data_IF_839975950277
#
_entry.id   IF_839975950277
#
_cell.length_a   1.000
_cell.length_b   1.000
_cell.length_c   1.000
_cell.angle_alpha   90.00
_cell.angle_beta   90.00
_cell.angle_gamma   90.00
#
_symmetry.space_group_name_H-M   'P 1'
#
loop_
_entity.id
_entity.type
_entity.pdbx_description
1 polymer ?
#
# COMPACT_ATOMS: atom_id res chain seq x y z
N UNK A 1 45.00 -11.10 -15.37
CA UNK A 1 43.90 -11.70 -15.75
C UNK A 1 43.26 -12.48 -14.95
N UNK A 2 42.63 -11.70 -13.66
CA UNK A 2 41.91 -12.86 -12.71
C UNK A 2 41.22 -13.33 -12.81
N UNK A 3 40.97 -15.14 -13.38
CA UNK A 3 39.97 -15.83 -14.12
C UNK A 3 38.95 -15.88 -12.57
N UNK A 4 37.88 -14.58 -13.11
CA UNK A 4 37.40 -15.48 -12.18
C UNK A 4 36.05 -16.43 -12.26
N UNK A 5 36.14 -17.25 -11.17
CA UNK A 5 35.21 -18.41 -11.20
C UNK A 5 34.31 -18.19 -11.30
N UNK A 6 33.42 -19.31 -12.42
CA UNK A 6 32.13 -19.50 -12.82
C UNK A 6 31.30 -19.18 -11.76
N UNK A 7 30.57 -18.20 -11.20
CA UNK A 7 29.58 -18.21 -10.10
C UNK A 7 30.33 -17.72 -8.72
N UNK A 8 31.10 -16.97 -8.75
CA UNK A 8 31.85 -15.97 -8.07
C UNK A 8 31.25 -14.50 -8.40
N UNK A 9 30.99 -13.98 -7.17
CA UNK A 9 30.48 -12.21 -6.93
C UNK A 9 31.45 -11.56 -8.47
N UNK A 10 32.50 -11.77 -8.24
CA UNK A 10 33.71 -11.11 -9.39
C UNK A 10 33.34 -11.57 -10.68
N UNK A 11 32.31 -12.30 -11.03
CA UNK A 11 32.42 -13.21 -12.26
C UNK A 11 30.83 -12.59 -12.81
N UNK A 12 29.96 -12.66 -11.71
CA UNK A 12 28.57 -12.02 -11.42
C UNK A 12 28.68 -10.39 -11.70
N UNK A 13 29.85 -9.98 -11.43
CA UNK A 13 30.22 -8.16 -11.25
C UNK A 13 30.55 -8.10 -12.70
N UNK A 14 30.63 -9.14 -13.50
CA UNK A 14 31.97 -8.90 -14.60
C UNK A 14 30.61 -8.95 -15.91
N UNK A 15 29.93 -10.32 -15.33
CA UNK A 15 28.46 -10.26 -16.38
C UNK A 15 27.54 -9.00 -16.83
N UNK A 16 27.39 -8.69 -15.17
CA UNK A 16 26.91 -7.53 -15.35
C UNK A 16 27.22 -6.59 -15.89
N UNK A 17 28.21 -5.99 -15.68
CA UNK A 17 28.82 -5.11 -16.28
C UNK A 17 29.06 -5.13 -18.27
N UNK A 18 29.37 -6.07 -18.46
CA UNK A 18 29.31 -6.22 -19.56
C UNK A 18 27.67 -6.23 -20.67
N UNK A 19 27.02 -6.70 -19.56
CA UNK A 19 25.51 -6.20 -20.08
C UNK A 19 25.08 -4.96 -19.97
N UNK A 20 25.65 -4.53 -19.26
CA UNK A 20 25.13 -2.87 -19.22
C UNK A 20 25.88 -1.84 -20.66
N UNK A 21 27.45 -2.20 -20.73
CA UNK A 21 27.88 -1.82 -21.89
C UNK A 21 27.61 -1.96 -23.34
N UNK A 22 27.44 -3.56 -23.35
CA UNK A 22 27.03 -4.29 -24.83
C UNK A 22 24.96 -4.41 -24.50
N UNK A 23 24.65 -3.77 -24.70
CA UNK A 23 22.91 -3.96 -24.48
C UNK A 23 22.74 -4.45 -25.70
N UNK A 24 21.98 -5.46 -25.80
CA UNK A 24 21.70 -6.14 -26.73
C UNK A 24 19.92 -5.45 -26.69
N UNK A 25 19.65 -4.89 -28.20
CA UNK A 25 18.69 -4.15 -28.78
C UNK A 25 17.69 -5.29 -28.36
N UNK A 26 17.32 -7.10 -28.66
CA UNK A 26 16.13 -7.89 -28.62
C UNK A 26 16.11 -7.67 -26.70
N UNK A 27 16.90 -7.76 -26.27
CA UNK A 27 16.79 -7.96 -24.53
C UNK A 27 15.82 -6.81 -24.05
N UNK A 28 14.80 -6.51 -24.50
CA UNK A 28 13.93 -5.84 -23.67
C UNK A 28 13.17 -6.50 -22.98
N UNK A 29 12.45 -5.57 -22.07
CA UNK A 29 12.11 -5.91 -20.41
C UNK A 29 11.27 -6.96 -20.26
N UNK A 30 10.16 -7.59 -21.15
CA UNK A 30 9.81 -8.75 -21.67
C UNK A 30 10.31 -9.85 -21.92
N UNK A 31 11.31 -9.70 -22.91
CA UNK A 31 12.36 -11.38 -22.93
C UNK A 31 12.72 -11.41 -21.59
N UNK A 32 13.91 -10.26 -21.08
CA UNK A 32 14.54 -10.27 -20.15
C UNK A 32 13.62 -10.91 -18.46
N UNK A 33 12.72 -10.26 -18.51
CA UNK A 33 11.45 -10.32 -17.45
C UNK A 33 9.98 -10.86 -18.02
N UNK A 34 10.07 -12.16 -18.62
CA UNK A 34 8.59 -12.56 -19.24
C UNK A 34 7.29 -12.29 -17.57
N UNK A 35 6.70 -11.85 -18.13
CA UNK A 35 5.52 -11.19 -17.52
C UNK A 35 5.76 -9.86 -16.46
N UNK A 36 7.10 -9.67 -16.41
CA UNK A 36 7.52 -8.01 -15.38
C UNK A 36 6.48 -6.84 -15.66
N UNK A 37 5.71 -6.81 -16.48
CA UNK A 37 3.97 -6.38 -17.26
C UNK A 37 2.70 -6.65 -16.19
N UNK A 38 2.84 -8.19 -16.28
CA UNK A 38 1.31 -8.68 -15.73
C UNK A 38 1.16 -8.23 -14.26
N UNK A 39 -0.44 -7.73 -14.19
CA UNK A 39 -0.61 -7.58 -12.97
C UNK A 39 -0.20 -8.68 -11.72
N UNK A 40 0.18 -7.91 -10.45
CA UNK A 40 0.70 -8.57 -9.32
C UNK A 40 -0.47 -9.52 -9.13
N UNK A 41 0.10 -10.80 -8.71
CA UNK A 41 -0.95 -11.69 -8.73
C UNK A 41 -0.88 -12.10 -6.96
N UNK A 42 -0.26 -11.65 -6.04
CA UNK A 42 -0.05 -10.76 -4.53
C UNK A 42 0.82 -9.75 -4.10
N UNK A 43 0.58 -9.37 -2.91
CA UNK A 43 0.99 -8.33 -2.32
C UNK A 43 2.82 -8.67 -2.56
N UNK A 44 3.15 -7.10 -3.17
CA UNK A 44 4.52 -6.88 -3.42
C UNK A 44 4.89 -5.56 -3.02
N UNK A 45 6.27 -5.14 -1.93
CA UNK A 45 6.64 -4.16 -1.79
C UNK A 45 7.32 -3.00 -2.78
N UNK A 46 6.37 -2.19 -2.57
CA UNK A 46 6.49 -1.08 -3.59
C UNK A 46 7.86 -0.23 -3.27
N UNK A 47 8.70 -0.21 -4.38
CA UNK A 47 10.15 0.30 -4.41
C UNK A 47 9.79 2.23 -5.09
N UNK A 48 8.73 2.39 -5.03
CA UNK A 48 8.34 3.71 -5.08
C UNK A 48 9.00 4.39 -3.77
N UNK A 49 9.21 5.96 -4.22
CA UNK A 49 9.85 7.36 -3.08
C UNK A 49 9.12 6.88 -1.97
N UNK A 50 8.99 7.38 -0.76
CA UNK A 50 7.76 7.94 0.08
C UNK A 50 7.53 9.01 -0.39
N UNK A 51 6.13 9.05 -0.59
CA UNK A 51 5.14 10.38 -0.63
C UNK A 51 4.41 11.19 0.33
N UNK A 52 3.97 11.77 0.57
CA UNK A 52 3.33 13.04 1.66
C UNK A 52 1.99 12.58 1.67
N UNK A 53 0.92 12.50 2.16
CA UNK A 53 -0.29 12.31 2.14
C UNK A 53 -1.25 13.22 1.46
N UNK A 54 -1.99 12.68 0.29
CA UNK A 54 -2.41 13.67 -0.39
C UNK A 54 -4.18 13.55 0.19
N UNK A 55 -4.60 14.25 0.60
CA UNK A 55 -6.29 14.76 1.40
C UNK A 55 -6.30 14.60 -0.07
N UNK A 56 -7.88 14.60 -0.60
CA UNK A 56 -8.87 15.22 -1.90
C UNK A 56 -8.94 16.79 -1.19
N UNK A 57 -9.40 17.26 -1.95
CA UNK A 57 -9.84 18.38 -1.48
C UNK A 57 -11.40 18.41 -1.88
N UNK A 58 -12.03 18.34 -1.00
CA UNK A 58 -13.68 18.42 -0.42
C UNK A 58 -14.36 18.84 -1.74
N UNK A 59 -13.89 20.24 -2.27
CA UNK A 59 -14.28 21.30 -3.30
C UNK A 59 -14.20 20.72 -4.82
N UNK A 60 -13.40 19.66 -5.06
CA UNK A 60 -13.40 19.12 -6.37
C UNK A 60 -14.39 17.83 -6.56
N UNK A 61 -15.08 17.14 -5.09
CA UNK A 61 -16.24 16.51 -4.98
C UNK A 61 -17.48 16.63 -5.63
N UNK A 62 -17.66 18.17 -5.57
CA UNK A 62 -18.88 18.96 -6.42
C UNK A 62 -20.36 18.23 -5.74
N UNK A 63 -20.20 17.46 -4.01
CA UNK A 63 -21.23 17.27 -3.44
C UNK A 63 -22.36 18.19 -3.04
N UNK A 64 -22.00 19.84 -3.25
CA UNK A 64 -22.59 20.82 -2.86
C UNK A 64 -23.61 21.17 -3.46
N UNK A 65 -25.02 21.95 -2.78
CA UNK A 65 -25.97 22.54 -3.66
C UNK A 65 -27.39 22.06 -3.76
N UNK A 66 -27.31 20.63 -2.72
CA UNK A 66 -28.17 20.23 -2.29
C UNK A 66 -28.68 20.52 -0.79
N UNK A 67 -30.42 20.13 -0.75
CA UNK A 67 -30.62 20.54 0.50
C UNK A 67 -30.32 19.56 1.77
N UNK A 68 -30.20 18.16 1.37
CA UNK A 68 -29.67 17.03 2.32
C UNK A 68 -28.57 16.29 1.46
N UNK A 69 -27.88 15.44 2.03
CA UNK A 69 -27.07 14.40 1.90
C UNK A 69 -28.05 13.40 1.02
N UNK A 70 -29.20 12.91 1.12
CA UNK A 70 -30.22 12.02 0.54
C UNK A 70 -30.21 12.64 -1.18
N UNK A 71 -30.33 13.88 -1.42
CA UNK A 71 -30.82 14.08 -2.34
C UNK A 71 -29.77 14.36 -3.28
N UNK A 72 -28.73 14.21 -2.60
CA UNK A 72 -27.36 13.93 -3.81
C UNK A 72 -27.82 13.19 -4.88
N UNK A 73 -27.68 13.07 -6.16
CA UNK A 73 -27.75 11.85 -6.86
C UNK A 73 -26.94 10.43 -6.61
N UNK A 74 -27.10 9.60 -7.05
CA UNK A 74 -26.16 8.47 -7.13
C UNK A 74 -25.11 8.75 -7.93
N UNK A 75 -24.96 9.14 -8.82
CA UNK A 75 -24.02 9.17 -10.05
C UNK A 75 -22.87 10.37 -9.38
N UNK A 76 -23.69 10.90 -8.76
CA UNK A 76 -22.59 12.07 -7.95
C UNK A 76 -22.07 11.26 -7.22
N UNK A 77 -22.42 10.58 -6.34
CA UNK A 77 -22.26 10.50 -4.83
C UNK A 77 -20.97 9.16 -5.19
N UNK A 78 -21.34 8.61 -6.17
CA UNK A 78 -20.46 7.46 -7.36
C UNK A 78 -19.01 7.86 -7.47
N UNK A 79 -19.35 8.96 -8.27
CA UNK A 79 -18.04 9.60 -8.43
C UNK A 79 -17.07 10.47 -7.56
N UNK A 80 -17.93 10.61 -6.88
CA UNK A 80 -16.98 11.24 -5.14
C UNK A 80 -16.80 10.02 -4.75
N UNK A 81 -17.06 9.54 -3.92
CA UNK A 81 -16.77 8.17 -3.73
C UNK A 81 -15.13 7.43 -4.40
N UNK A 82 -15.83 7.31 -5.77
CA UNK A 82 -14.52 6.75 -6.86
C UNK A 82 -13.15 7.42 -6.64
N UNK A 83 -13.36 9.15 -6.63
CA UNK A 83 -12.19 10.25 -6.74
C UNK A 83 -11.03 10.01 -5.44
N UNK A 84 -12.24 9.68 -4.16
CA UNK A 84 -11.19 9.48 -3.14
C UNK A 84 -10.98 8.79 -2.92
N UNK A 85 -11.53 7.04 -2.95
CA UNK A 85 -10.28 5.85 -3.10
C UNK A 85 -9.69 5.91 -3.80
N UNK A 86 -9.90 6.57 -5.38
CA UNK A 86 -8.66 6.69 -6.49
C UNK A 86 -7.11 7.46 -5.84
N UNK A 87 -7.32 8.81 -5.16
CA UNK A 87 -6.87 9.51 -4.37
C UNK A 87 -5.86 9.01 -3.19
N UNK A 88 -6.97 8.56 -2.05
CA UNK A 88 -6.65 8.42 -0.77
C UNK A 88 -6.66 6.70 -0.49
N UNK A 89 -6.48 5.91 -1.42
CA UNK A 89 -6.73 4.37 -1.16
C UNK A 89 -5.77 3.55 -0.54
N UNK A 90 -5.62 2.73 0.03
CA UNK A 90 -6.65 2.20 0.45
C UNK A 90 -7.13 3.12 1.86
N UNK A 91 -8.33 3.10 1.85
CA UNK A 91 -9.25 4.51 2.22
C UNK A 91 -10.38 4.12 3.62
N UNK A 92 -9.68 4.14 4.83
CA UNK A 92 -10.84 4.30 5.87
C UNK A 92 -11.84 4.60 5.73
N UNK A 93 -13.01 3.52 6.20
CA UNK A 93 -14.62 4.44 6.37
C UNK A 93 -14.84 5.89 6.66
N UNK A 94 -14.51 5.76 7.57
CA UNK A 94 -14.07 6.87 8.55
C UNK A 94 -13.33 8.06 7.57
N UNK A 95 -12.65 7.96 6.96
CA UNK A 95 -11.68 9.37 5.80
C UNK A 95 -13.02 9.51 4.85
N UNK A 96 -13.20 8.52 4.53
CA UNK A 96 -13.90 8.50 3.19
C UNK A 96 -15.37 9.54 3.60
N UNK A 97 -15.97 8.96 4.49
CA UNK A 97 -17.70 9.73 4.82
C UNK A 97 -17.25 11.21 5.56
N UNK A 98 -15.64 11.89 5.81
CA UNK A 98 -15.21 12.84 6.26
C UNK A 98 -15.47 13.95 5.43
N UNK A 99 -14.68 13.14 4.12
CA UNK A 99 -14.63 14.26 2.85
C UNK A 99 -16.19 13.99 2.12
N UNK A 100 -16.68 13.23 2.15
CA UNK A 100 -18.09 13.28 1.19
C UNK A 100 -19.01 14.01 2.20
N UNK A 101 -19.32 14.11 3.37
CA UNK A 101 -19.42 14.70 4.35
C UNK A 101 -19.39 16.83 3.98
N UNK A 102 -17.77 16.26 4.21
CA UNK A 102 -17.29 18.22 3.97
C UNK A 102 -17.61 18.72 2.43
N UNK A 103 -17.58 17.64 1.79
CA UNK A 103 -17.99 18.24 0.02
C UNK A 103 -19.35 18.81 0.17
N UNK A 104 -20.35 18.14 0.72
CA UNK A 104 -22.15 17.95 0.85
C UNK A 104 -21.74 19.38 1.57
N UNK A 105 -21.32 19.87 2.26
CA UNK A 105 -21.65 20.89 3.57
C UNK A 105 -22.32 20.52 4.74
N UNK A 106 -22.35 19.33 4.97
CA UNK A 106 -23.18 18.50 6.22
C UNK A 106 -22.34 18.30 7.17
N UNK A 107 -22.81 18.28 8.85
CA UNK A 107 -22.25 18.68 9.97
C UNK A 107 -21.60 17.39 10.57
N UNK A 108 -23.10 16.10 10.27
CA UNK A 108 -22.63 15.26 10.82
C UNK A 108 -23.06 14.01 10.10
N UNK A 109 -22.54 12.85 10.31
CA UNK A 109 -22.50 11.43 10.12
C UNK A 109 -23.60 10.98 10.65
N UNK A 110 -24.67 10.53 10.21
CA UNK A 110 -25.68 10.01 10.49
C UNK A 110 -25.98 8.57 10.16
N UNK A 111 -26.83 7.86 10.77
CA UNK A 111 -27.15 6.23 10.78
C UNK A 111 -27.72 6.29 9.22
N UNK A 112 -28.64 7.07 8.22
CA UNK A 112 -28.80 6.73 7.04
C UNK A 112 -27.78 7.74 6.60
N UNK A 113 -27.26 8.30 6.02
CA UNK A 113 -26.05 8.72 5.58
C UNK A 113 -24.93 7.46 5.79
N UNK A 114 -24.61 6.86 7.00
CA UNK A 114 -23.86 5.78 6.66
C UNK A 114 -24.30 4.72 6.00
N UNK A 115 -25.65 4.13 6.34
CA UNK A 115 -26.61 3.19 5.47
C UNK A 115 -26.14 3.50 4.19
N UNK A 116 -26.46 4.50 3.32
CA UNK A 116 -25.93 5.00 2.24
C UNK A 116 -25.36 4.74 1.49
N UNK A 117 -24.26 5.52 2.28
CA UNK A 117 -22.67 5.65 2.21
C UNK A 117 -22.22 3.88 1.74
N UNK A 118 -22.72 3.15 2.14
CA UNK A 118 -22.10 1.10 3.28
C UNK A 118 -23.18 0.76 1.82
N UNK A 119 -23.95 1.23 1.31
CA UNK A 119 -24.85 0.63 0.06
C UNK A 119 -24.30 0.87 -1.12
N UNK A 120 -23.72 2.13 -1.44
CA UNK A 120 -23.33 2.95 -2.10
C UNK A 120 -21.65 1.67 -2.55
N UNK A 121 -20.84 1.51 -1.55
CA UNK A 121 -19.54 0.83 -1.54
C UNK A 121 -19.91 -0.61 -1.93
N UNK A 122 -20.74 -1.09 -1.27
CA UNK A 122 -21.09 -2.56 -1.66
C UNK A 122 -21.60 -2.68 -2.69
N UNK A 123 -22.51 -1.80 -3.62
CA UNK A 123 -22.73 -1.83 -4.96
C UNK A 123 -21.49 -1.37 -5.76
N UNK A 124 -20.83 -0.49 -5.67
CA UNK A 124 -19.44 -0.67 -6.18
C UNK A 124 -18.46 -1.69 -6.52
N UNK A 125 -18.43 -2.37 -5.27
CA UNK A 125 -17.97 -3.76 -4.61
C UNK A 125 -18.07 -4.84 -5.45
N UNK A 126 -19.37 -4.96 -5.54
CA UNK A 126 -20.67 -5.95 -6.23
C UNK A 126 -20.07 -5.79 -7.78
N UNK A 127 -19.70 -4.81 -8.47
CA UNK A 127 -19.37 -4.38 -10.15
C UNK A 127 -18.38 -4.63 -10.14
N UNK A 128 -17.55 -4.80 -9.37
CA UNK A 128 -15.85 -5.05 -9.41
C UNK A 128 -14.90 -3.42 -9.32
N UNK A 129 -15.64 -2.07 -9.36
CA UNK A 129 -14.77 -1.52 -9.54
C UNK A 129 -14.27 -0.95 -7.80
N UNK A 130 -14.56 -1.12 -7.31
CA UNK A 130 -13.58 -1.42 -5.92
C UNK A 130 -13.97 -3.06 -5.24
N UNK A 131 -12.83 -2.51 -4.38
CA UNK A 131 -12.44 -3.85 -3.39
C UNK A 131 -12.86 -3.04 -1.91
N UNK A 132 -13.30 -4.17 -1.34
CA UNK A 132 -13.62 -3.79 0.00
C UNK A 132 -12.70 -4.70 1.29
N UNK A 133 -12.22 -3.91 2.00
CA UNK A 133 -11.27 -4.88 3.10
C UNK A 133 -12.01 -4.43 4.71
N UNK A 134 -13.09 -4.26 4.85
CA UNK A 134 -13.39 -3.82 6.20
C UNK A 134 -13.07 -3.35 7.29
N UNK A 135 -12.80 -2.13 7.56
CA UNK A 135 -13.55 -0.90 7.06
C UNK A 135 -12.98 -0.28 6.16
N UNK A 136 -12.06 -0.87 5.39
CA UNK A 136 -11.42 0.24 4.61
C UNK A 136 -11.73 -0.01 3.05
N UNK A 137 -11.33 0.75 1.98
CA UNK A 137 -11.80 0.65 0.57
C UNK A 137 -10.90 1.11 0.07
N UNK A 138 -10.77 0.03 -1.23
CA UNK A 138 -9.44 0.74 -2.72
C UNK A 138 -9.76 -0.26 -3.58
N UNK A 139 -8.90 0.07 -5.28
CA UNK A 139 -8.54 -0.59 -5.73
C UNK A 139 -7.84 -1.45 -5.41
N UNK A 140 -7.78 -2.20 -6.30
CA UNK A 140 -7.22 -3.71 -5.68
C UNK A 140 -5.67 -3.56 -6.37
N UNK A 141 -5.19 -2.48 -7.14
CA UNK A 141 -3.74 -2.69 -6.94
C UNK A 141 -3.09 -1.47 -5.36
N UNK A 142 -4.23 -0.85 -4.58
CA UNK A 142 -3.73 -0.28 -3.82
C UNK A 142 -3.20 -1.13 -2.43
N UNK A 143 -4.16 -2.80 -2.64
CA UNK A 143 -4.08 -3.96 -1.47
C UNK A 143 -2.84 -4.46 -2.06
N UNK A 144 -2.29 -5.01 -3.48
CA UNK A 144 -1.22 -5.35 -3.87
C UNK A 144 0.19 -4.85 -3.98
N UNK A 145 -0.33 -3.79 -4.53
CA UNK A 145 1.74 -2.79 -4.38
C UNK A 145 1.19 -1.36 -3.84
N UNK A 146 0.74 -1.21 -2.51
CA UNK A 146 0.74 -0.16 -1.71
C UNK A 146 1.71 1.13 -1.97
N UNK A 147 1.30 2.22 -1.91
CA UNK A 147 2.14 3.27 -1.72
C UNK A 147 2.69 3.42 -0.45
N UNK A 148 3.86 3.62 -0.31
CA UNK A 148 4.52 4.49 0.57
C UNK A 148 4.02 5.82 1.10
N UNK A 149 3.73 6.19 1.94
CA UNK A 149 2.59 7.26 2.73
C UNK A 149 3.42 7.48 3.68
N UNK A 150 3.81 9.44 3.77
CA UNK A 150 4.00 9.52 4.58
C UNK A 150 2.99 10.67 5.60
N UNK A 151 2.16 10.21 6.31
CA UNK A 151 0.86 10.40 7.16
C UNK A 151 1.51 12.00 8.17
N UNK A 152 2.90 12.36 8.20
CA UNK A 152 2.94 13.56 8.87
C UNK A 152 1.77 14.63 8.60
N UNK A 153 1.30 14.97 7.30
CA UNK A 153 0.74 16.20 6.70
C UNK A 153 -0.85 15.64 7.04
N UNK A 154 -1.25 14.27 7.21
CA UNK A 154 -2.81 13.99 7.02
C UNK A 154 -3.30 14.90 8.03
N UNK A 155 -4.33 14.92 7.50
CA UNK A 155 -5.42 15.95 8.26
C UNK A 155 -5.67 15.14 9.63
N UNK A 156 -5.15 15.60 11.19
CA UNK A 156 -5.57 15.58 12.54
C UNK A 156 -6.47 14.46 12.61
N UNK A 157 -8.01 15.20 12.15
CA UNK A 157 -8.83 14.06 12.39
C UNK A 157 -9.02 12.96 11.87
N UNK A 158 -8.23 12.49 11.27
CA UNK A 158 -8.15 11.14 10.25
C UNK A 158 -6.73 10.66 10.27
N UNK A 159 -6.06 11.12 11.10
CA UNK A 159 -4.30 10.82 10.76
C UNK A 159 -4.32 9.90 12.20
N UNK A 160 -4.78 8.35 11.92
CA UNK A 160 -4.95 7.80 12.77
C UNK A 160 -4.27 6.09 12.21
N UNK A 161 -3.27 5.52 13.06
CA UNK A 161 -2.74 4.34 12.81
C UNK A 161 -3.52 2.76 12.18
N UNK A 162 -5.06 3.33 13.09
CA UNK A 162 -6.15 2.55 12.71
C UNK A 162 -6.67 2.30 11.43
N UNK A 163 -6.68 3.71 10.91
CA UNK A 163 -6.68 4.35 9.43
C UNK A 163 -5.53 3.52 8.48
N UNK A 164 -4.61 3.72 8.52
CA UNK A 164 -3.29 2.59 7.74
C UNK A 164 -3.77 1.04 7.77
N UNK A 165 -3.93 0.60 6.13
CA UNK A 165 -3.94 -0.25 5.89
C UNK A 165 -2.31 -1.03 5.93
N UNK A 166 -3.18 -2.61 6.48
CA UNK A 166 -2.10 -3.75 6.46
C UNK A 166 -1.08 -3.89 5.41
N UNK A 167 -1.18 -3.45 4.04
CA UNK A 167 -0.26 -3.59 3.13
C UNK A 167 0.35 -2.39 2.57
N UNK A 168 0.10 -1.07 3.79
CA UNK A 168 1.28 -0.25 3.64
C UNK A 168 2.15 -0.49 4.91
N UNK A 169 1.17 -1.09 6.15
CA UNK A 169 1.99 -1.65 7.45
C UNK A 169 3.19 -2.19 6.98
N UNK A 170 2.97 -3.38 6.18
CA UNK A 170 3.64 -4.23 5.87
C UNK A 170 4.46 -3.28 5.30
N UNK A 171 4.91 -2.63 4.00
CA UNK A 171 5.41 -1.58 3.17
C UNK A 171 6.15 -1.12 4.34
N UNK A 172 5.54 -0.74 5.34
CA UNK A 172 6.83 0.44 6.01
C UNK A 172 7.88 -0.57 7.14
N UNK A 173 7.45 -1.33 7.26
CA UNK A 173 8.15 -2.92 8.37
C UNK A 173 8.96 -3.39 7.71
N UNK A 174 8.61 -3.73 6.15
CA UNK A 174 10.04 -4.31 5.15
C UNK A 174 10.71 -3.29 4.60
N UNK A 175 10.20 -1.53 4.82
CA UNK A 175 11.32 -0.84 4.03
C UNK A 175 12.47 -0.68 5.68
N UNK A 176 11.86 -0.55 6.73
CA UNK A 176 12.61 -0.65 7.69
C UNK A 176 13.65 -1.54 8.33
N UNK A 177 13.76 -3.08 7.63
CA UNK A 177 14.50 -4.13 7.64
C UNK A 177 15.34 -3.92 6.87
N UNK A 178 14.55 -3.38 5.53
CA UNK A 178 15.55 -3.64 3.75
C UNK A 178 16.77 -2.86 4.14
N UNK A 179 16.82 -1.91 5.05
CA UNK A 179 17.53 -0.39 5.20
C UNK A 179 18.60 -1.18 6.25
N UNK A 180 18.51 -1.88 6.82
CA UNK A 180 18.87 -3.17 8.21
C UNK A 180 19.59 -4.30 8.50
N UNK A 181 20.68 -4.32 8.19
CA UNK A 181 21.31 -6.02 8.25
C UNK A 181 21.23 -6.79 9.85
N UNK A 182 20.28 -6.84 9.55
CA UNK A 182 19.51 -8.05 10.91
C UNK A 182 18.83 -6.86 12.14
N UNK A 183 17.75 -6.62 12.23
CA UNK A 183 17.17 -5.70 13.51
C UNK A 183 16.43 -6.55 14.59
N UNK A 184 16.38 -5.87 15.84
CA UNK A 184 15.38 -6.32 16.35
C UNK A 184 13.78 -5.49 16.39
N UNK A 185 12.93 -6.72 16.47
CA UNK A 185 11.36 -6.30 16.18
C UNK A 185 11.02 -5.07 16.41
N UNK A 186 11.44 -4.31 17.74
CA UNK A 186 10.99 -3.63 18.32
C UNK A 186 11.48 -1.96 17.05
N UNK A 187 12.45 -2.26 17.19
CA UNK A 187 13.45 -1.55 16.40
C UNK A 187 12.60 -1.11 14.79
N UNK A 188 12.71 -2.41 14.43
CA UNK A 188 12.00 -2.40 12.70
C UNK A 188 10.34 -1.74 12.85
N UNK A 189 9.68 -2.17 13.96
CA UNK A 189 8.74 -1.29 14.02
C UNK A 189 8.29 -0.13 14.62
N UNK A 190 9.77 0.74 15.34
CA UNK A 190 9.50 2.07 15.59
C UNK A 190 10.39 2.72 14.50
N UNK A 191 11.35 2.06 13.56
CA UNK A 191 11.40 2.64 12.24
C UNK A 191 10.59 2.79 11.19
N UNK A 192 10.00 2.40 10.96
CA UNK A 192 8.72 2.09 9.90
C UNK A 192 7.75 2.77 10.30
N UNK A 193 7.18 3.33 11.60
CA UNK A 193 6.25 3.75 11.91
C UNK A 193 6.95 5.52 11.99
N UNK A 194 8.24 5.47 12.53
CA UNK A 194 8.28 6.94 12.57
C UNK A 194 9.05 7.45 10.87
N UNK A 195 9.03 6.60 9.95
CA UNK A 195 9.25 7.01 8.48
C UNK A 195 7.84 7.49 7.84
N UNK A 196 6.90 6.68 8.26
CA UNK A 196 5.71 7.27 7.76
C UNK A 196 4.58 7.61 8.47
N UNK A 197 5.70 8.92 9.46
CA UNK A 197 4.62 10.40 10.19
C UNK A 197 4.05 9.53 11.61
N UNK A 198 4.47 8.51 11.92
CA UNK A 198 4.23 8.03 13.17
C UNK A 198 5.03 7.81 14.39
N UNK A 199 4.96 9.21 15.32
CA UNK A 199 6.70 9.27 16.23
C UNK A 199 6.73 8.15 17.39
N UNK A 200 5.92 7.51 17.62
CA UNK A 200 6.14 6.68 18.78
C UNK A 200 5.65 5.26 18.75
N UNK A 201 6.42 4.31 18.79
CA UNK A 201 6.25 2.63 19.03
C UNK A 201 5.18 2.50 20.65
N UNK A 202 3.81 2.83 20.37
CA UNK A 202 3.17 2.76 21.59
C UNK A 202 2.76 1.19 21.90
N UNK A 203 2.18 0.77 23.15
CA UNK A 203 1.51 -0.60 23.18
C UNK A 203 0.75 -0.77 22.10
N UNK A 204 -0.26 0.33 21.90
CA UNK A 204 -1.28 -0.24 20.56
C UNK A 204 -0.75 -0.01 19.68
N UNK A 205 0.22 0.72 19.02
CA UNK A 205 0.87 0.87 17.74
C UNK A 205 2.05 -0.41 17.34
N UNK A 206 2.24 -1.03 18.69
CA UNK A 206 2.64 -2.61 18.58
C UNK A 206 1.84 -3.56 18.56
N UNK A 207 0.74 -3.59 19.29
CA UNK A 207 -0.37 -4.35 18.17
C UNK A 207 -1.01 -4.52 17.30
N UNK A 208 -1.70 -3.31 16.72
CA UNK A 208 -1.59 -2.94 15.78
C UNK A 208 -0.46 -4.02 14.86
N UNK A 209 0.55 -3.59 14.70
CA UNK A 209 1.59 -4.23 14.15
C UNK A 209 2.04 -5.25 13.31
N UNK A 210 1.50 -6.21 14.99
CA UNK A 210 1.73 -7.75 14.74
C UNK A 210 1.19 -8.07 13.51
N UNK A 211 -0.19 -7.86 13.14
CA UNK A 211 -0.86 -8.54 12.08
C UNK A 211 -0.21 -7.98 10.82
N UNK A 212 0.58 -7.10 10.24
CA UNK A 212 1.00 -6.61 9.45
C UNK A 212 2.91 -7.62 9.08
N UNK A 213 3.15 -7.82 10.68
CA UNK A 213 4.39 -8.41 10.82
C UNK A 213 4.32 -10.02 10.18
N UNK A 214 3.09 -10.66 11.10
CA UNK A 214 2.95 -11.96 10.74
C UNK A 214 2.99 -12.46 9.19
N UNK A 215 1.86 -11.08 8.60
CA UNK A 215 1.70 -11.14 7.20
C UNK A 215 3.02 -11.36 6.36
N UNK A 216 4.47 -10.63 6.47
CA UNK A 216 5.34 -10.58 6.08
C UNK A 216 6.29 -11.62 5.92
N UNK A 217 6.16 -12.06 7.49
CA UNK A 217 7.15 -13.75 7.76
C UNK A 217 5.99 -14.99 7.17
N UNK A 218 4.68 -15.02 7.24
CA UNK A 218 3.79 -16.03 6.22
C UNK A 218 4.29 -16.00 5.05
N UNK A 219 4.69 -14.68 4.67
CA UNK A 219 4.63 -14.33 2.74
C UNK A 219 6.68 -14.88 2.74
N UNK A 220 7.12 -15.47 3.46
CA UNK A 220 8.51 -15.13 3.57
C UNK A 220 9.09 -14.14 2.84
N UNK A 221 8.81 -13.06 2.88
CA UNK A 221 9.37 -11.55 2.76
C UNK A 221 10.57 -11.05 4.24
N UNK A 222 10.05 -11.50 4.98
CA UNK A 222 10.70 -11.48 5.94
C UNK A 222 11.06 -12.47 7.10
N UNK A 223 12.35 -12.78 7.61
CA UNK A 223 12.34 -13.99 8.60
C UNK A 223 12.76 -13.92 9.65
N UNK A 224 13.13 -14.42 10.86
CA UNK A 224 13.54 -14.93 12.15
C UNK A 224 15.09 -15.16 12.25
N UNK A 225 16.00 -14.54 12.29
CA UNK A 225 17.23 -15.05 12.59
C UNK A 225 18.15 -14.92 13.66
N UNK A 226 17.79 -15.73 14.77
CA UNK A 226 18.62 -15.58 16.14
C UNK A 226 18.08 -14.15 16.98
N UNK A 227 16.88 -14.45 17.09
CA UNK A 227 16.18 -13.10 17.61
C UNK A 227 16.29 -11.60 16.58
N UNK A 228 16.48 -11.80 15.65
CA UNK A 228 16.34 -10.63 14.78
C UNK A 228 15.46 -10.80 13.72
N UNK A 229 15.05 -10.09 12.88
CA UNK A 229 14.28 -10.07 11.79
C UNK A 229 15.09 -9.58 10.63
N UNK A 230 15.34 -10.37 9.51
CA UNK A 230 15.74 -9.84 8.09
C UNK A 230 14.97 -10.52 7.05
N UNK A 231 15.49 -9.79 5.62
CA UNK A 231 14.22 -9.96 4.83
C UNK A 231 14.95 -11.98 4.46
N UNK A 232 13.59 -11.99 4.26
CA UNK A 232 13.47 -13.26 3.57
C UNK A 232 13.64 -13.49 2.29
N UNK A 233 13.66 -14.68 1.56
CA UNK A 233 13.60 -15.40 0.30
C UNK A 233 12.90 -15.00 -0.49
N UNK A 234 11.91 -15.21 -0.33
CA UNK A 234 10.87 -14.03 -1.14
C UNK A 234 10.78 -12.78 -1.42
N UNK A 235 11.52 -11.62 -0.60
CA UNK A 235 12.15 -10.40 -0.67
C UNK A 235 12.75 -10.34 -2.16
N UNK A 236 13.33 -11.23 -2.27
CA UNK A 236 14.17 -10.85 -4.17
C UNK A 236 13.65 -12.03 -5.10
N UNK A 237 12.57 -12.58 -4.42
CA UNK A 237 12.13 -13.11 -5.63
C UNK A 237 10.74 -12.15 -6.07
N UNK A 238 10.49 -12.30 -7.05
CA UNK A 238 9.44 -11.47 -8.22
C UNK A 238 8.18 -12.78 -8.42
N UNK A 239 7.11 -12.95 -7.82
CA UNK A 239 6.56 -14.36 -8.48
C UNK A 239 6.60 -14.81 -9.30
N UNK A 240 6.97 -15.37 -10.08
CA UNK A 240 6.52 -16.31 -11.23
C UNK A 240 6.01 -16.91 -11.34
N UNK A 241 4.39 -15.99 -12.05
CA UNK A 241 2.72 -16.83 -12.13
C UNK A 241 3.42 -18.37 -12.74
N UNK A 242 3.28 -19.21 -11.29
CA UNK A 242 3.09 -20.54 -11.58
C UNK A 242 1.96 -20.88 -12.37
N UNK A 243 2.36 -20.78 -13.51
CA UNK A 243 1.31 -21.70 -14.46
C UNK A 243 1.98 -23.49 -13.13
N UNK A 244 0.94 -23.85 -13.11
CA UNK A 244 1.06 -24.88 -11.88
C UNK A 244 0.13 -25.86 -13.24
N UNK A 245 0.33 -26.74 -13.84
CA UNK A 245 0.00 -27.56 -14.75
C UNK A 245 0.80 -29.13 -14.02
#
# INVERSE_FOLDING_TARGET
MTDSEPGSLQGLLGIHEALIRNPNNAARGDALHPGRLDPPSGWQPSMEPIVGYQAVDPGTLELGGHDSFHDIPDSELTRAVVQVVDREGPVHFRVLADRLLEAADVGRLGSRIRERIESHLDALAEAGTLERDDPLVGRWQHFLVPAYRDWSEAPEKTRDLDHVHDSELMLCLFRAVLEEKGIDTDTAMNNGLYRIGFTRLTDNARERLKTPLEGLLDRGMLMETGGAIALGPEAFLRGSGGSSS
#
